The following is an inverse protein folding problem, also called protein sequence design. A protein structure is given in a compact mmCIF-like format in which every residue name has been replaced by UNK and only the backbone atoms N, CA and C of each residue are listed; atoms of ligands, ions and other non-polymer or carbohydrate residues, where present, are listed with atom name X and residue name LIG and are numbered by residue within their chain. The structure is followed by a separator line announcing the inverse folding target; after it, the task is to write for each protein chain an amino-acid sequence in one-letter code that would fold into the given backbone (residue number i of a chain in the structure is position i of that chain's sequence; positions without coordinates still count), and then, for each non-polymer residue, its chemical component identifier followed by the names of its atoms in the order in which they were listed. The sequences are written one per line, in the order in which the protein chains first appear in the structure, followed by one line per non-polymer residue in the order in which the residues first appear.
data_IF_733288581550
#
_entry.id   IF_733288581550
#
_cell.length_a   1.000
_cell.length_b   1.000
_cell.length_c   1.000
_cell.angle_alpha   90.00
_cell.angle_beta   90.00
_cell.angle_gamma   90.00
#
_symmetry.space_group_name_H-M   'P 1'
#
loop_
_entity.id
_entity.type
_entity.pdbx_description
1 polymer ?
#
# COMPACT_ATOMS: atom_id res chain seq x y z
N UNK A 1 6.39 -1.89 -8.52
CA UNK A 1 7.51 -0.19 -9.05
C UNK A 1 8.77 -0.56 -8.35
N UNK A 2 9.60 0.07 -9.28
CA UNK A 2 11.06 0.46 -8.21
C UNK A 2 10.99 1.46 -7.97
N UNK A 3 11.20 1.61 -6.85
CA UNK A 3 11.05 2.81 -6.42
C UNK A 3 13.22 3.38 -6.61
N UNK A 4 13.19 4.98 -6.74
CA UNK A 4 14.38 5.57 -7.34
C UNK A 4 15.72 5.19 -6.25
N UNK A 5 15.35 4.76 -5.18
CA UNK A 5 16.10 4.26 -3.86
C UNK A 5 16.68 2.55 -3.66
N UNK A 6 15.77 1.75 -4.38
CA UNK A 6 15.49 0.22 -4.23
C UNK A 6 14.90 0.30 -2.71
N UNK A 7 15.74 -0.58 -2.26
CA UNK A 7 15.57 -0.68 -1.02
C UNK A 7 16.47 -0.34 0.57
N UNK A 8 17.08 0.98 -0.28
CA UNK A 8 17.49 1.65 0.63
C UNK A 8 16.82 3.03 1.51
N UNK A 9 16.45 2.00 2.81
CA UNK A 9 15.32 2.90 3.43
C UNK A 9 15.98 4.58 4.20
N UNK A 10 17.29 4.76 3.85
CA UNK A 10 18.16 5.73 4.81
C UNK A 10 18.15 6.57 3.82
N UNK A 11 17.64 6.60 2.62
CA UNK A 11 17.80 7.46 0.90
C UNK A 11 16.77 8.47 2.00
N UNK A 12 17.33 9.69 2.18
CA UNK A 12 16.48 10.86 1.66
C UNK A 12 14.45 11.05 1.33
N UNK A 13 14.94 10.39 0.16
CA UNK A 13 13.45 10.43 -0.69
C UNK A 13 13.02 9.54 -0.16
N UNK A 14 13.17 8.09 0.18
CA UNK A 14 12.24 7.09 0.93
C UNK A 14 12.14 8.07 2.05
N UNK A 15 12.51 8.61 2.97
CA UNK A 15 12.54 9.12 4.37
C UNK A 15 10.85 10.39 3.92
N UNK A 16 11.17 10.78 2.99
CA UNK A 16 10.10 12.18 2.80
C UNK A 16 9.09 11.65 2.19
N UNK A 17 9.02 10.33 1.22
CA UNK A 17 8.07 9.53 0.49
C UNK A 17 7.03 8.83 2.34
N UNK A 18 7.98 8.10 3.38
CA UNK A 18 7.13 7.94 4.20
C UNK A 18 6.59 9.29 4.84
N UNK A 19 7.21 10.23 5.01
CA UNK A 19 6.75 11.58 5.69
C UNK A 19 4.91 11.73 4.98
N UNK A 20 5.19 11.64 3.45
CA UNK A 20 4.10 12.17 2.78
C UNK A 20 2.85 10.91 3.01
N UNK A 21 3.21 9.97 2.67
CA UNK A 21 2.48 9.11 3.10
C UNK A 21 1.51 9.03 3.96
N UNK A 22 2.55 9.05 5.21
CA UNK A 22 1.62 9.58 6.59
C UNK A 22 0.82 10.49 6.83
N UNK A 23 0.97 12.01 6.10
CA UNK A 23 0.27 12.38 6.10
C UNK A 23 -1.05 12.62 5.09
N UNK A 24 -0.37 11.80 4.16
CA UNK A 24 -2.06 11.34 3.24
C UNK A 24 -3.12 10.43 3.89
N UNK A 25 -2.27 9.40 4.95
CA UNK A 25 -3.59 8.46 5.39
C UNK A 25 -3.93 9.38 6.87
N UNK A 26 -3.43 10.47 7.69
CA UNK A 26 -4.05 11.10 8.12
C UNK A 26 -4.62 12.25 8.03
N UNK A 27 -4.86 12.52 6.60
CA UNK A 27 -5.98 13.45 5.77
C UNK A 27 -7.06 12.61 5.28
N UNK A 28 -7.34 11.15 4.82
CA UNK A 28 -8.15 10.43 4.14
C UNK A 28 -8.77 10.36 5.88
N UNK A 29 -7.74 10.01 7.34
CA UNK A 29 -8.62 9.49 8.51
C UNK A 29 -9.89 10.85 8.52
N UNK A 30 -9.11 12.27 8.57
CA UNK A 30 -10.06 13.42 8.57
C UNK A 30 -11.26 13.06 8.01
N UNK A 31 -11.19 12.84 6.58
CA UNK A 31 -12.58 12.70 6.29
C UNK A 31 -13.28 11.37 6.40
N UNK A 32 -12.82 10.74 7.29
CA UNK A 32 -14.06 9.56 7.89
C UNK A 32 -13.19 8.13 7.51
N UNK A 33 -11.73 7.87 6.42
CA UNK A 33 -11.83 6.30 6.98
C UNK A 33 -11.17 6.01 7.50
N UNK A 34 -11.60 4.92 8.44
CA UNK A 34 -10.96 3.92 9.40
C UNK A 34 -10.37 3.04 9.06
N UNK A 35 -10.43 2.16 7.62
CA UNK A 35 -10.27 1.11 7.70
C UNK A 35 -8.86 1.62 6.32
N UNK A 36 -8.15 0.91 6.50
CA UNK A 36 -7.04 0.53 5.43
C UNK A 36 -6.42 -0.55 5.30
N UNK A 37 -6.91 -0.95 3.94
CA UNK A 37 -6.47 -2.48 3.35
C UNK A 37 -5.26 -2.33 2.77
N UNK A 38 -4.37 -3.50 2.97
CA UNK A 38 -2.88 -3.57 1.96
C UNK A 38 -2.61 -5.25 1.41
N UNK A 39 -2.06 -5.56 0.14
CA UNK A 39 -1.83 -6.22 0.32
C UNK A 39 0.19 -6.67 0.92
N UNK A 40 0.47 -6.01 1.65
CA UNK A 40 1.83 -6.02 2.34
C UNK A 40 2.56 -6.11 2.00
N UNK A 41 2.99 -5.80 0.58
CA UNK A 41 4.24 -5.80 -0.54
C UNK A 41 5.20 -5.51 0.28
N UNK A 42 6.45 -5.71 0.09
CA UNK A 42 7.73 -4.91 0.00
C UNK A 42 7.64 -4.08 -0.46
N UNK A 43 7.81 -2.68 0.41
CA UNK A 43 8.17 -1.31 -0.03
C UNK A 43 7.02 -0.53 0.38
N UNK A 44 6.18 -0.14 -0.54
CA UNK A 44 5.31 1.07 -0.32
C UNK A 44 4.26 0.25 0.89
N UNK A 45 3.48 -0.53 0.32
CA UNK A 45 2.64 -1.56 1.15
C UNK A 45 2.81 -2.40 2.36
N UNK A 46 4.47 -2.46 2.80
CA UNK A 46 4.71 -2.46 4.33
C UNK A 46 4.79 -1.20 4.85
N UNK A 47 5.40 0.05 3.99
CA UNK A 47 5.50 1.00 4.78
C UNK A 47 4.33 1.19 5.37
N UNK A 48 3.06 1.67 4.49
CA UNK A 48 1.63 2.26 5.05
C UNK A 48 1.25 0.92 6.19
N UNK A 49 1.22 -0.16 6.17
CA UNK A 49 1.27 -0.91 7.13
C UNK A 49 1.57 -0.66 8.75
N UNK A 50 2.91 -0.40 8.28
CA UNK A 50 3.37 0.18 9.63
C UNK A 50 2.96 1.78 10.28
N UNK A 51 3.06 2.46 8.96
CA UNK A 51 2.06 3.48 9.73
C UNK A 51 1.52 3.39 9.90
N UNK A 52 -0.34 2.63 9.79
CA UNK A 52 -1.05 2.80 10.03
C UNK A 52 -1.49 1.82 11.47
N UNK A 53 -0.14 1.22 11.38
CA UNK A 53 0.10 0.23 13.00
C UNK A 53 0.70 1.45 13.78
N UNK A 54 1.27 2.64 13.63
CA UNK A 54 2.14 2.70 14.40
C UNK A 54 1.01 4.50 14.82
N UNK A 55 0.12 4.74 13.73
CA UNK A 55 -0.76 5.54 14.00
C UNK A 55 -1.87 5.54 15.41
N UNK A 56 -2.22 4.00 14.86
CA UNK A 56 -2.92 3.24 15.90
C UNK A 56 -2.54 3.31 16.90
N UNK A 57 -1.06 2.58 17.32
CA UNK A 57 -0.78 2.78 18.56
C UNK A 57 -0.55 3.89 19.52
N UNK A 58 -0.54 5.24 18.96
CA UNK A 58 0.07 6.43 19.11
C UNK A 58 -0.68 7.38 19.34
N UNK A 59 -1.79 7.62 18.16
CA UNK A 59 -2.45 8.76 18.12
C UNK A 59 -3.89 8.68 18.15
N UNK A 60 -4.21 7.81 17.20
CA UNK A 60 -5.97 6.69 16.90
C UNK A 60 -6.04 5.85 16.88
N UNK A 61 -6.70 5.36 17.66
CA UNK A 61 -7.27 3.73 19.02
C UNK A 61 -8.25 3.42 17.18
N UNK A 62 -8.83 3.93 16.84
CA UNK A 62 -10.09 4.11 15.81
C UNK A 62 -9.72 3.75 14.56
N UNK A 63 -8.30 3.48 14.13
CA UNK A 63 -7.61 3.15 12.85
C UNK A 63 -7.25 1.20 12.78
N UNK A 64 -7.90 0.82 11.87
CA UNK A 64 -8.07 -0.47 11.63
C UNK A 64 -7.18 -0.86 10.85
N UNK A 65 -6.12 -1.78 10.17
CA UNK A 65 -5.10 -2.54 9.46
C UNK A 65 -5.69 -3.71 8.75
N UNK A 66 -6.38 -3.90 7.45
CA UNK A 66 -6.63 -5.23 7.38
C UNK A 66 -5.69 -5.38 6.19
N UNK A 67 -4.52 -6.64 6.28
CA UNK A 67 -3.97 -7.33 5.44
C UNK A 67 -4.60 -8.49 4.46
N UNK A 68 -4.15 -7.93 3.36
CA UNK A 68 -4.90 -9.11 2.06
C UNK A 68 -3.86 -9.73 1.51
N UNK A 69 -2.83 -10.41 1.79
CA UNK A 69 -1.93 -10.72 1.58
C UNK A 69 -2.54 -11.48 0.26
N UNK A 70 -1.32 -11.93 -0.73
CA UNK A 70 -1.52 -12.31 -1.61
C UNK A 70 -1.58 -14.07 -1.89
N UNK A 71 -0.60 -14.51 -0.99
CA UNK A 71 -0.16 -15.75 -0.68
C UNK A 71 0.18 -16.16 0.81
N UNK A 72 0.27 -17.18 1.68
CA UNK A 72 0.94 -17.18 3.15
C UNK A 72 2.22 -17.54 2.91
N UNK A 73 3.19 -17.13 1.81
CA UNK A 73 4.77 -17.67 1.30
C UNK A 73 4.92 -16.13 0.92
N UNK A 74 4.22 -15.72 0.99
CA UNK A 74 4.55 -13.90 0.28
C UNK A 74 5.98 -13.48 0.79
N UNK A 75 6.23 -13.64 1.57
CA UNK A 75 7.64 -13.24 2.41
C UNK A 75 8.49 -13.97 2.42
N UNK A 76 8.67 -15.01 2.21
CA UNK A 76 9.87 -16.71 2.26
C UNK A 76 11.04 -15.83 1.66
N UNK A 77 11.14 -14.98 0.39
CA UNK A 77 12.58 -15.27 -0.45
C UNK A 77 12.84 -13.49 -0.07
N UNK A 78 12.28 -12.82 1.07
CA UNK A 78 12.66 -11.30 1.35
C UNK A 78 14.05 -11.59 2.39
N UNK A 79 14.92 -10.40 2.38
CA UNK A 79 15.89 -10.19 3.22
C UNK A 79 15.14 -10.42 4.78
N UNK A 80 16.04 -11.04 5.71
CA UNK A 80 15.78 -11.27 6.63
C UNK A 80 14.91 -10.51 7.50
N UNK A 81 15.47 -9.09 7.41
CA UNK A 81 14.85 -7.97 7.98
C UNK A 81 13.38 -7.32 7.89
N UNK A 82 13.54 -7.84 5.82
CA UNK A 82 12.44 -7.12 5.53
C UNK A 82 11.73 -8.06 6.18
N UNK A 83 11.50 -9.91 6.54
CA UNK A 83 10.25 -10.54 7.16
C UNK A 83 10.03 -10.48 8.46
N UNK A 84 11.04 -10.34 9.72
CA UNK A 84 10.65 -9.72 10.57
C UNK A 84 9.96 -8.63 10.45
N UNK A 85 10.18 -7.45 10.23
CA UNK A 85 9.58 -6.21 9.78
C UNK A 85 8.21 -6.65 9.22
N UNK A 86 7.77 -7.66 8.15
CA UNK A 86 6.33 -7.89 8.05
C UNK A 86 5.76 -8.72 9.40
N UNK A 87 6.44 -9.85 9.40
CA UNK A 87 5.48 -10.68 10.63
C UNK A 87 5.01 -9.97 11.81
N UNK A 88 6.50 -8.72 12.47
CA UNK A 88 5.87 -8.04 13.03
C UNK A 88 4.71 -6.73 12.83
N UNK A 89 4.70 -6.66 12.08
CA UNK A 89 3.71 -5.78 11.09
C UNK A 89 2.38 -6.54 10.95
N UNK A 90 2.17 -7.98 11.17
CA UNK A 90 0.86 -8.78 10.57
C UNK A 90 0.31 -9.05 12.36
N UNK A 91 1.38 -9.26 12.91
CA UNK A 91 1.07 -9.43 14.45
C UNK A 91 0.33 -8.30 15.04
N UNK A 92 0.30 -7.07 14.50
CA UNK A 92 -0.20 -5.35 14.96
C UNK A 92 -1.27 -5.62 14.10
N UNK A 93 -1.60 -5.84 13.00
CA UNK A 93 -3.06 -5.87 12.33
C UNK A 93 -4.21 -5.80 13.15
N UNK A 94 -5.10 -5.32 12.19
CA UNK A 94 -6.59 -6.05 13.14
C UNK A 94 -7.07 -7.25 11.82
N UNK A 95 -6.64 -7.29 10.94
CA UNK A 95 -7.34 -8.69 10.35
C UNK A 95 -6.55 -8.63 8.89
N UNK A 96 -5.96 -10.17 9.20
CA UNK A 96 -5.25 -10.89 8.18
C UNK A 96 -6.14 -12.00 7.24
N UNK A 97 -6.23 -11.62 5.69
CA UNK A 97 -6.60 -12.93 4.94
C UNK A 97 -6.19 -12.75 4.25
N UNK A 98 -5.79 -14.17 3.25
CA UNK A 98 -4.79 -14.57 2.27
C UNK A 98 -6.11 -14.93 0.87
N UNK A 99 -5.59 -14.24 0.20
CA UNK A 99 -5.96 -13.85 -1.12
C UNK A 99 -5.98 -15.56 -2.09
N UNK A 100 -4.86 -15.97 -2.20
CA UNK A 100 -5.21 -16.83 -3.04
C UNK A 100 -3.94 -17.69 -2.85
N UNK A 101 -4.27 -19.56 -2.88
CA UNK A 101 -3.64 -20.16 -3.07
C UNK A 101 -1.94 -20.27 -3.47
N UNK A 102 -0.56 -20.96 -2.54
CA UNK A 102 0.34 -20.46 -2.88
C UNK A 102 0.68 -21.23 -4.37
N UNK A 103 1.32 -20.43 -4.96
CA UNK A 103 1.40 -20.87 -6.73
C UNK A 103 0.53 -20.39 -7.76
N UNK A 104 -0.51 -19.83 -7.14
CA UNK A 104 -1.54 -19.09 -7.85
C UNK A 104 -0.63 -18.22 -8.49
N UNK A 105 -1.14 -18.05 -10.02
CA UNK A 105 -0.29 -16.90 -11.20
C UNK A 105 -0.79 -15.78 -10.72
N UNK A 106 0.03 -14.53 -10.63
CA UNK A 106 -0.58 -12.91 -10.68
C UNK A 106 -1.30 -12.87 -9.06
N UNK A 107 -0.87 -13.65 -8.19
CA UNK A 107 -1.53 -13.64 -6.53
C UNK A 107 -1.28 -12.05 -6.35
N UNK A 108 -0.30 -11.28 -6.16
CA UNK A 108 -0.22 -10.02 -5.81
C UNK A 108 -1.03 -9.25 -7.23
N UNK A 109 -1.34 -9.31 -8.06
CA UNK A 109 -2.48 -8.81 -8.88
C UNK A 109 -3.60 -8.89 -8.24
N UNK A 110 -3.99 -10.53 -7.95
CA UNK A 110 -5.41 -10.69 -7.80
C UNK A 110 -5.85 -9.83 -6.22
N UNK A 111 -4.51 -9.62 -5.39
CA UNK A 111 -4.59 -9.48 -3.77
C UNK A 111 -4.98 -7.99 -4.13
N UNK A 112 -4.13 -7.29 -5.35
CA UNK A 112 -4.98 -5.48 -5.46
C UNK A 112 -6.29 -5.61 -5.91
N UNK A 113 -6.77 -6.14 -7.16
CA UNK A 113 -7.77 -6.21 -7.25
C UNK A 113 -8.62 -6.57 -6.28
N UNK A 114 -7.96 -7.52 -5.40
CA UNK A 114 -9.58 -7.50 -4.28
C UNK A 114 -9.57 -6.28 -3.47
N UNK A 115 -8.50 -5.46 -2.82
CA UNK A 115 -8.60 -4.50 -1.83
C UNK A 115 -9.72 -3.45 -2.64
N UNK A 116 -8.91 -3.07 -4.33
CA UNK A 116 -9.76 -2.35 -4.86
C UNK A 116 -10.92 -2.28 -4.92
N UNK A 117 -11.43 -3.53 -4.88
CA UNK A 117 -12.55 -4.01 -4.88
C UNK A 117 -13.62 -3.29 -3.85
N UNK A 118 -12.78 -3.52 -2.57
CA UNK A 118 -13.51 -3.44 -1.46
C UNK A 118 -13.02 -1.76 -0.97
N UNK A 119 -12.25 -1.34 -1.40
CA UNK A 119 -12.43 0.10 -1.23
C UNK A 119 -13.05 1.50 -1.61
N UNK A 120 -13.24 2.36 -0.83
CA UNK A 120 -14.03 4.02 -1.03
C UNK A 120 -13.29 4.65 -1.80
N UNK A 121 -12.26 4.47 -1.23
CA UNK A 121 -10.81 5.40 -2.09
C UNK A 121 -9.59 4.46 -1.88
N UNK A 122 -8.89 4.83 -2.69
CA UNK A 122 -7.24 4.29 -2.98
C UNK A 122 -6.22 5.39 -2.74
N UNK A 123 -5.36 5.22 -2.16
CA UNK A 123 -4.61 5.84 -2.14
C UNK A 123 -3.26 4.79 -2.58
N UNK A 124 -2.68 5.10 -3.59
CA UNK A 124 -1.08 4.58 -4.27
C UNK A 124 -0.08 5.92 -4.74
N UNK A 125 0.92 4.89 -4.26
CA UNK A 125 2.26 5.82 -5.08
C UNK A 125 2.70 5.48 -6.33
N UNK A 126 2.65 6.56 -7.37
CA UNK A 126 2.72 5.70 -8.54
C UNK A 126 3.13 7.11 -9.47
N UNK A 127 4.22 6.20 -10.09
CA UNK A 127 5.05 7.38 -11.33
C UNK A 127 4.19 7.43 -13.20
N UNK A 128 3.49 8.18 -12.85
CA UNK A 128 2.70 8.55 -14.24
C UNK A 128 3.48 8.62 -15.66
N UNK A 129 4.76 9.09 -15.09
CA UNK A 129 5.83 9.24 -16.02
C UNK A 129 6.08 7.84 -16.41
N UNK A 130 6.20 6.89 -16.24
CA UNK A 130 6.82 5.32 -16.52
C UNK A 130 5.38 4.50 -17.21
N UNK A 131 4.22 5.24 -17.69
CA UNK A 131 2.61 4.77 -17.97
C UNK A 131 3.33 3.30 -19.05
N UNK A 132 4.52 2.95 -19.48
CA UNK A 132 4.64 1.97 -20.47
C UNK A 132 4.70 0.74 -20.05
N UNK A 133 5.16 0.63 -18.84
CA UNK A 133 5.59 -0.64 -18.05
C UNK A 133 3.81 -1.83 -17.71
N UNK A 134 3.97 -3.00 -18.25
CA UNK A 134 3.21 -3.84 -17.98
C UNK A 134 3.52 -4.37 -16.90
N UNK A 135 3.76 -3.57 -15.20
CA UNK A 135 3.79 -4.08 -14.11
C UNK A 135 2.32 -4.39 -13.09
N UNK A 136 2.73 -5.37 -12.39
CA UNK A 136 0.88 -5.29 -11.33
C UNK A 136 0.81 -4.17 -11.01
N UNK A 137 1.72 -3.25 -10.47
CA UNK A 137 1.10 -1.71 -10.15
C UNK A 137 0.88 -1.20 -10.83
N UNK A 138 1.31 -0.90 -12.38
CA UNK A 138 0.43 -0.67 -13.12
C UNK A 138 -0.78 -0.82 -13.77
N UNK A 139 -1.14 -2.22 -13.87
CA UNK A 139 -2.04 -2.76 -13.66
C UNK A 139 -3.10 -2.50 -12.56
N UNK A 140 -2.78 -2.63 -11.73
CA UNK A 140 -3.69 -2.63 -10.25
C UNK A 140 -3.94 -1.03 -10.40
N UNK A 141 -3.47 -0.22 -10.82
CA UNK A 141 -3.84 1.05 -10.62
C UNK A 141 -4.73 1.67 -11.65
N UNK A 142 -4.52 0.98 -13.01
CA UNK A 142 -5.74 0.77 -14.53
C UNK A 142 -6.72 0.37 -14.00
N UNK A 143 -6.87 -0.56 -13.07
CA UNK A 143 -8.06 -1.20 -12.39
C UNK A 143 -8.91 -0.55 -11.83
N UNK A 144 -8.06 0.35 -10.74
CA UNK A 144 -9.22 1.39 -9.78
C UNK A 144 -9.23 2.89 -10.41
N UNK A 145 -9.05 2.94 -11.37
CA UNK A 145 -9.31 3.83 -12.72
C UNK A 145 -10.45 3.59 -13.46
N UNK A 146 -10.10 2.46 -13.53
CA UNK A 146 -11.34 1.48 -14.47
C UNK A 146 -12.74 1.70 -13.72
N UNK A 147 -12.47 0.86 -12.33
CA UNK A 147 -13.71 0.64 -11.69
C UNK A 147 -14.21 1.95 -11.30
N UNK A 148 -13.73 3.32 -11.59
CA UNK A 148 -14.20 4.62 -10.74
C UNK A 148 -14.17 4.86 -9.42
N UNK A 149 -13.34 3.85 -8.73
CA UNK A 149 -12.50 4.33 -7.49
C UNK A 149 -11.95 5.59 -7.32
N UNK A 150 -12.59 6.60 -6.20
CA UNK A 150 -11.61 7.31 -5.87
C UNK A 150 -10.38 7.78 -5.83
N UNK A 151 -8.87 7.97 -6.52
CA UNK A 151 -7.71 7.56 -6.39
C UNK A 151 -6.89 8.78 -6.06
N UNK A 152 -6.71 8.69 -5.30
CA UNK A 152 -5.32 9.58 -4.60
C UNK A 152 -3.80 9.03 -5.05
N UNK A 153 -3.60 9.88 -5.70
CA UNK A 153 -2.13 9.47 -6.60
C UNK A 153 -0.68 10.27 -5.41
N UNK A 154 -0.02 9.34 -4.86
CA UNK A 154 1.48 10.32 -4.60
C UNK A 154 2.33 9.82 -5.43
N UNK A 155 3.09 10.93 -6.12
CA UNK A 155 4.34 11.32 -7.06
C UNK A 155 5.76 10.48 -6.01
N UNK A 156 6.35 9.59 -6.75
CA UNK A 156 7.18 9.43 -5.68
C UNK A 156 8.71 10.69 -5.42
N UNK A 157 8.58 10.85 -6.98
CA UNK A 157 9.86 12.20 -7.15
C UNK A 157 9.47 13.58 -6.46
N UNK A 158 8.24 14.37 -7.51
CA UNK A 158 7.88 15.09 -6.34
C UNK A 158 7.10 15.13 -5.05
N UNK A 159 6.28 14.18 -4.35
CA UNK A 159 6.05 13.81 -3.37
C UNK A 159 4.66 14.80 -3.90
N UNK A 160 4.02 14.93 -4.99
CA UNK A 160 2.98 15.99 -4.77
C UNK A 160 1.63 14.66 -5.03
N UNK A 161 0.34 15.24 -4.19
CA UNK A 161 -0.41 14.12 -3.64
C UNK A 161 -1.77 14.80 -5.41
N UNK A 162 -2.02 14.02 -5.96
CA UNK A 162 -3.24 13.95 -6.93
C UNK A 162 -4.73 13.45 -7.16
N UNK A 163 -5.49 13.81 -7.07
CA UNK A 163 -6.48 13.05 -7.02
C UNK A 163 -6.69 12.77 -8.71
N UNK A 164 -7.39 11.72 -8.65
CA UNK A 164 -8.01 10.66 -10.45
C UNK A 164 -9.35 10.35 -10.41
N UNK A 165 -10.11 10.60 -10.88
CA UNK A 165 -11.40 11.13 -10.83
C UNK A 165 -11.90 11.69 -9.75
N UNK A 166 -13.32 10.90 -9.44
CA UNK A 166 -14.01 11.84 -8.16
C UNK A 166 -12.88 12.31 -7.27
N UNK A 167 -13.18 13.14 -6.35
CA UNK A 167 -12.84 13.00 -5.05
C UNK A 167 -13.59 12.46 -4.04
N UNK A 168 -12.85 11.45 -2.96
CA UNK A 168 -13.14 10.85 -1.97
C UNK A 168 -13.84 11.95 -0.62
#
# INVERSE_FOLDING_TARGET
MRLPWGFDEEDDRCQKLKMELAQQIMTLRQRGVTQFLTACDCGVGLYAAEIVNGLRETTDQGLMLFCYTPHEEQATKWAPYLRERYFTMLEKCTHISVVCPVGTPDAQLQAYRKIIGLADVVLCVHDTDLSATDSGENRAFAFAVESHTPTLVLHPKELTAEWVGERF
#
